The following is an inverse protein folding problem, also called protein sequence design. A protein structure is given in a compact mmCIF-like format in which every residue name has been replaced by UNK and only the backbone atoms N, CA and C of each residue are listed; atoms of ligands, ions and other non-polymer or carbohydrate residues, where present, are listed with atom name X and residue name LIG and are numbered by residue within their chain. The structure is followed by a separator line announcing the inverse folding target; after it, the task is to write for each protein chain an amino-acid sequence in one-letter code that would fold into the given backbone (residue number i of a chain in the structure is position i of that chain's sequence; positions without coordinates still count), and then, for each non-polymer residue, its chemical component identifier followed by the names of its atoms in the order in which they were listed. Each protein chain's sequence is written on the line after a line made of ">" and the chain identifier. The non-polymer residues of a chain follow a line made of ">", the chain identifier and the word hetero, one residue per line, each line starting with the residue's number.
data_IF_484940422945
#
_entry.id   IF_484940422945
#
_cell.length_a   1.000
_cell.length_b   1.000
_cell.length_c   1.000
_cell.angle_alpha   90.00
_cell.angle_beta   90.00
_cell.angle_gamma   90.00
#
_symmetry.space_group_name_H-M   'P 1'
#
loop_
_entity.id
_entity.type
_entity.pdbx_description
1 polymer ?
#
# COMPACT_ATOMS: atom_id res chain seq x y z
N UNK A 1 -36.04 13.61 -23.09
CA UNK A 1 -35.48 12.42 -22.10
C UNK A 1 -34.88 12.86 -21.46
N UNK A 2 -35.20 12.91 -19.73
CA UNK A 2 -34.32 12.91 -18.76
C UNK A 2 -33.35 12.04 -18.34
N UNK A 3 -32.30 12.48 -19.00
CA UNK A 3 -30.99 10.90 -18.70
C UNK A 3 -30.43 11.24 -17.42
N UNK A 4 -30.93 10.11 -16.62
CA UNK A 4 -30.78 10.28 -14.99
C UNK A 4 -29.03 10.09 -15.09
N UNK A 5 -28.73 11.18 -14.38
CA UNK A 5 -27.10 11.43 -14.41
C UNK A 5 -26.08 10.37 -13.49
N UNK A 6 -25.01 9.98 -14.31
CA UNK A 6 -24.44 8.66 -13.61
C UNK A 6 -23.94 9.79 -12.11
N UNK A 7 -24.10 8.95 -10.84
CA UNK A 7 -23.49 8.95 -9.92
C UNK A 7 -21.82 8.26 -9.80
N UNK A 8 -21.54 9.49 -9.32
CA UNK A 8 -19.78 8.77 -8.68
C UNK A 8 -19.50 9.42 -7.28
N UNK A 9 -18.82 8.38 -6.65
CA UNK A 9 -18.22 8.82 -5.06
C UNK A 9 -16.83 9.07 -5.64
N UNK A 10 -17.01 10.15 -4.55
CA UNK A 10 -15.37 11.15 -4.89
C UNK A 10 -14.16 10.19 -4.13
N UNK A 11 -14.58 9.41 -3.22
CA UNK A 11 -13.66 8.20 -2.93
C UNK A 11 -13.09 7.12 -3.91
N UNK A 12 -14.20 6.94 -5.02
CA UNK A 12 -13.62 6.03 -6.49
C UNK A 12 -13.11 6.63 -7.66
N UNK A 13 -12.93 7.96 -7.63
CA UNK A 13 -12.97 8.68 -8.71
C UNK A 13 -12.10 8.67 -9.44
N UNK A 14 -10.84 8.57 -8.48
CA UNK A 14 -9.13 8.32 -8.78
C UNK A 14 -9.42 6.27 -9.38
N UNK A 15 -10.01 5.98 -8.98
CA UNK A 15 -10.45 4.28 -9.53
C UNK A 15 -10.15 4.08 -11.13
N UNK A 16 -9.38 2.62 -11.60
CA UNK A 16 -9.69 1.94 -12.65
C UNK A 16 -10.72 2.67 -13.71
N UNK A 17 -10.56 3.08 -14.81
CA UNK A 17 -11.41 3.81 -15.66
C UNK A 17 -12.38 2.43 -16.88
N UNK A 18 -11.92 1.58 -16.51
CA UNK A 18 -12.78 0.22 -16.88
C UNK A 18 -13.46 0.27 -15.91
N UNK A 19 -13.39 -0.02 -14.55
CA UNK A 19 -13.96 -0.45 -13.40
C UNK A 19 -15.68 0.67 -13.60
N UNK A 20 -14.94 1.66 -13.78
CA UNK A 20 -15.92 3.16 -13.39
C UNK A 20 -17.07 2.94 -14.54
N UNK A 21 -16.50 2.95 -15.22
CA UNK A 21 -17.51 2.37 -16.99
C UNK A 21 -18.31 0.89 -16.56
N UNK A 22 -17.95 0.09 -15.86
CA UNK A 22 -19.10 -1.15 -15.66
C UNK A 22 -19.58 -0.81 -14.25
N UNK A 23 -19.28 -0.16 -13.12
CA UNK A 23 -20.16 0.51 -12.21
C UNK A 23 -21.07 1.08 -12.62
N UNK A 24 -20.99 1.95 -14.22
CA UNK A 24 -22.39 3.17 -14.77
C UNK A 24 -22.79 2.70 -15.56
N UNK A 25 -22.63 1.03 -16.45
CA UNK A 25 -23.13 0.11 -16.94
C UNK A 25 -24.09 -0.85 -16.19
N UNK A 26 -24.16 -0.57 -14.57
CA UNK A 26 -24.61 -1.31 -13.67
C UNK A 26 -24.21 -3.16 -14.29
N UNK A 27 -23.02 -3.00 -14.17
CA UNK A 27 -22.66 -4.42 -14.17
C UNK A 27 -22.48 -4.99 -12.43
N UNK A 28 -22.46 -6.10 -12.05
CA UNK A 28 -22.99 -6.47 -10.74
C UNK A 28 -21.28 -6.92 -10.27
N UNK A 29 -20.83 -6.59 -9.13
CA UNK A 29 -19.41 -6.57 -8.97
C UNK A 29 -19.40 -8.07 -7.93
N UNK A 30 -18.32 -8.90 -8.40
CA UNK A 30 -18.40 -10.46 -7.17
C UNK A 30 -18.01 -9.36 -5.99
N UNK A 31 -18.82 -10.29 -5.09
CA UNK A 31 -18.65 -10.11 -3.56
C UNK A 31 -17.64 -9.68 -2.91
N UNK A 32 -17.01 -8.75 -2.18
CA UNK A 32 -15.69 -8.48 -1.60
C UNK A 32 -15.55 -9.93 -0.47
N UNK A 33 -14.20 -10.33 -0.46
CA UNK A 33 -13.94 -11.07 0.88
C UNK A 33 -14.49 -10.75 2.08
N UNK A 34 -14.50 -11.15 3.01
CA UNK A 34 -15.08 -10.60 4.47
C UNK A 34 -14.23 -9.94 5.22
N UNK A 35 -12.55 -10.41 5.17
CA UNK A 35 -11.64 -9.43 5.48
C UNK A 35 -11.38 -8.60 4.95
N UNK A 36 -11.71 -8.05 4.03
CA UNK A 36 -12.05 -6.75 3.38
C UNK A 36 -13.21 -5.94 3.88
N UNK A 37 -14.25 -6.34 4.33
CA UNK A 37 -14.94 -5.45 5.29
C UNK A 37 -14.74 -5.71 6.83
N UNK A 38 -14.03 -6.38 7.53
CA UNK A 38 -13.24 -6.01 8.46
C UNK A 38 -12.21 -5.20 8.79
N UNK A 39 -11.65 -5.29 7.32
CA UNK A 39 -10.35 -3.97 7.64
C UNK A 39 -11.03 -2.59 7.56
N UNK A 40 -12.71 -2.06 6.33
CA UNK A 40 -13.13 -1.26 6.50
C UNK A 40 -13.55 -0.90 7.89
N UNK A 41 -14.28 -1.42 8.58
CA UNK A 41 -14.91 -1.14 9.80
C UNK A 41 -13.63 -0.99 10.92
N UNK A 42 -12.23 -1.69 11.12
CA UNK A 42 -10.88 -1.09 11.65
C UNK A 42 -10.54 0.03 11.47
N UNK A 43 -10.60 0.32 10.09
CA UNK A 43 -10.38 1.76 9.40
C UNK A 43 -11.33 2.66 10.40
N UNK A 44 -12.91 2.75 10.64
CA UNK A 44 -13.50 3.19 11.11
C UNK A 44 -13.26 3.82 13.01
N UNK A 45 -12.83 2.54 13.41
CA UNK A 45 -12.22 3.11 14.79
C UNK A 45 -11.43 3.83 14.92
N UNK A 46 -10.01 3.86 14.41
CA UNK A 46 -8.63 3.91 14.01
C UNK A 46 -9.09 5.68 14.09
N UNK A 47 -9.97 6.03 13.03
CA UNK A 47 -10.42 7.12 12.55
C UNK A 47 -10.91 7.98 13.78
N UNK A 48 -11.99 7.56 14.27
CA UNK A 48 -13.00 7.59 15.41
C UNK A 48 -11.80 8.10 16.83
N UNK A 49 -10.77 7.17 16.87
CA UNK A 49 -10.00 7.61 18.31
C UNK A 49 -9.04 8.66 17.66
N UNK A 50 -8.50 8.89 16.33
CA UNK A 50 -8.17 9.93 16.14
C UNK A 50 -8.71 11.16 16.10
N UNK A 51 -9.66 11.08 15.87
CA UNK A 51 -11.17 12.45 16.06
C UNK A 51 -10.36 12.96 17.58
N UNK A 52 -10.78 11.74 18.17
CA UNK A 52 -10.59 12.06 20.09
C UNK A 52 -9.41 12.88 20.32
N UNK A 53 -8.68 11.65 19.84
CA UNK A 53 -7.27 12.09 20.11
C UNK A 53 -6.74 13.92 19.83
N UNK A 54 -7.10 14.24 18.86
CA UNK A 54 -6.96 15.57 17.83
C UNK A 54 -8.04 16.69 18.98
N UNK A 55 -8.86 16.18 19.36
CA UNK A 55 -9.99 17.29 19.94
C UNK A 55 -9.38 17.60 21.75
N UNK A 56 -9.15 16.01 22.67
CA UNK A 56 -8.34 16.37 23.76
C UNK A 56 -6.96 17.37 23.29
N UNK A 57 -6.80 17.53 22.02
CA UNK A 57 -5.09 18.38 21.64
C UNK A 57 -6.00 19.80 21.53
N UNK A 58 -7.09 19.59 22.19
CA UNK A 58 -7.79 21.28 21.37
C UNK A 58 -8.27 21.65 20.21
N UNK A 59 -8.04 20.92 19.57
CA UNK A 59 -8.73 20.79 17.97
C UNK A 59 -10.30 21.22 18.13
N UNK A 60 -10.55 22.33 17.12
CA UNK A 60 -12.08 22.22 16.65
C UNK A 60 -12.43 20.96 15.50
N UNK A 61 -12.89 20.30 15.71
CA UNK A 61 -13.87 19.38 14.40
C UNK A 61 -15.04 19.43 14.09
N UNK A 62 -15.06 20.23 13.24
CA UNK A 62 -16.82 20.25 12.34
C UNK A 62 -17.01 19.36 11.28
N UNK A 63 -18.06 19.37 10.89
CA UNK A 63 -18.74 19.15 9.43
C UNK A 63 -18.35 17.55 9.27
N UNK A 64 -18.29 16.76 9.95
CA UNK A 64 -18.07 15.24 9.95
C UNK A 64 -19.33 14.82 9.06
N UNK A 65 -18.26 13.85 8.16
CA UNK A 65 -19.46 13.03 7.42
C UNK A 65 -20.65 13.89 6.68
N UNK A 66 -20.40 15.14 6.29
CA UNK A 66 -20.95 16.43 5.54
C UNK A 66 -20.62 15.69 4.22
N UNK A 67 -21.65 15.69 3.52
CA UNK A 67 -22.17 15.39 2.07
C UNK A 67 -21.77 16.88 0.97
N UNK A 68 -20.66 16.45 0.56
CA UNK A 68 -20.86 17.38 -0.71
C UNK A 68 -20.83 16.80 -2.02
N UNK A 69 -21.05 17.71 -3.29
CA UNK A 69 -21.38 17.22 -4.19
C UNK A 69 -21.14 18.09 -5.31
N UNK A 70 -20.46 17.40 -6.40
CA UNK A 70 -20.30 18.43 -7.62
C UNK A 70 -20.85 17.79 -8.88
N UNK A 71 -21.80 18.88 -9.28
CA UNK A 71 -22.77 18.58 -10.40
C UNK A 71 -22.24 18.73 -11.80
N UNK A 72 -22.35 17.87 -12.75
CA UNK A 72 -21.91 18.35 -14.05
C UNK A 72 -23.08 18.07 -15.05
N UNK A 73 -23.16 18.31 -15.92
CA UNK A 73 -24.21 17.70 -17.03
C UNK A 73 -24.41 16.02 -17.35
N UNK A 74 -23.20 15.47 -17.27
CA UNK A 74 -23.20 13.92 -17.55
C UNK A 74 -23.56 13.04 -16.38
N UNK A 75 -22.58 13.52 -15.17
CA UNK A 75 -22.61 12.69 -14.10
C UNK A 75 -22.66 13.83 -12.69
N UNK A 76 -23.14 13.03 -11.37
CA UNK A 76 -22.72 13.83 -10.12
C UNK A 76 -21.69 13.40 -9.52
N UNK A 77 -20.60 13.71 -8.94
CA UNK A 77 -19.66 13.50 -8.29
C UNK A 77 -20.13 13.60 -6.77
N UNK A 78 -20.11 13.02 -5.82
CA UNK A 78 -20.29 12.91 -4.36
C UNK A 78 -19.65 12.35 -3.64
N UNK A 79 -19.88 12.79 -1.94
CA UNK A 79 -19.14 12.35 -1.19
C UNK A 79 -19.05 12.55 -0.08
N UNK A 80 -18.50 12.15 1.12
CA UNK A 80 -18.77 12.52 2.58
C UNK A 80 -16.88 13.23 3.29
N UNK A 81 -17.09 14.21 3.50
CA UNK A 81 -16.25 14.43 3.96
C UNK A 81 -15.74 14.12 5.88
N UNK A 82 -14.42 13.33 6.06
CA UNK A 82 -14.08 13.47 7.44
C UNK A 82 -14.65 15.10 7.97
N UNK A 83 -14.29 15.73 7.85
CA UNK A 83 -14.57 16.96 8.57
C UNK A 83 -13.82 18.24 8.04
N UNK A 84 -14.28 19.25 8.48
CA UNK A 84 -13.10 20.11 8.74
C UNK A 84 -12.70 20.79 10.05
N UNK A 85 -11.37 20.95 10.22
CA UNK A 85 -10.64 21.00 11.33
C UNK A 85 -10.24 22.57 11.41
N UNK A 86 -9.90 22.93 12.55
CA UNK A 86 -9.48 24.55 13.28
C UNK A 86 -8.80 24.26 14.39
N UNK A 87 -7.49 25.03 14.47
CA UNK A 87 -6.78 25.62 15.85
C UNK A 87 -7.50 26.68 16.48
N UNK A 88 -7.98 26.84 17.30
CA UNK A 88 -8.41 27.38 18.29
C UNK A 88 -6.55 28.90 18.48
N UNK A 89 -6.77 30.28 18.47
CA UNK A 89 -5.54 31.09 18.76
C UNK A 89 -4.81 31.03 20.15
N UNK A 90 -6.55 31.09 20.96
CA UNK A 90 -5.71 30.58 22.59
C UNK A 90 -5.24 28.79 23.30
N UNK A 91 -5.22 28.50 22.31
CA UNK A 91 -4.69 26.79 22.85
C UNK A 91 -3.15 26.99 23.04
N UNK A 92 -2.42 26.84 23.62
CA UNK A 92 -0.58 26.68 23.73
C UNK A 92 0.02 25.43 23.16
N UNK A 93 -0.92 24.16 22.67
CA UNK A 93 -0.28 22.99 21.88
C UNK A 93 -0.50 22.94 20.78
N UNK A 94 -0.32 23.58 19.48
CA UNK A 94 0.06 23.45 18.03
C UNK A 94 0.47 22.46 17.46
N UNK A 95 -0.24 21.14 17.52
CA UNK A 95 0.71 19.67 17.39
C UNK A 95 0.63 19.80 15.84
N UNK A 96 -0.37 19.91 14.89
CA UNK A 96 -0.57 20.42 13.37
C UNK A 96 -0.02 21.45 12.91
N UNK A 97 1.14 22.44 14.08
CA UNK A 97 1.30 23.66 13.13
C UNK A 97 -0.25 24.20 11.97
N UNK A 98 -1.05 24.45 12.60
CA UNK A 98 -2.21 25.19 11.42
C UNK A 98 -2.48 26.78 12.07
N UNK A 99 -2.44 27.67 11.03
CA UNK A 99 -2.75 29.04 11.38
C UNK A 99 -4.21 29.15 12.11
N UNK A 100 -4.16 29.77 13.09
CA UNK A 100 -5.13 29.99 14.56
C UNK A 100 -5.99 30.81 13.27
N UNK A 101 -7.30 30.05 14.14
CA UNK A 101 -8.26 30.21 13.74
C UNK A 101 -8.96 30.00 12.33
N UNK A 102 -8.39 29.26 11.59
CA UNK A 102 -8.78 28.92 9.96
C UNK A 102 -9.03 27.66 9.67
N UNK A 103 -9.74 27.62 9.07
CA UNK A 103 -10.73 26.03 8.65
C UNK A 103 -9.77 25.45 7.45
N UNK A 104 -9.33 24.83 7.98
CA UNK A 104 -8.90 23.59 7.05
C UNK A 104 -9.68 22.06 6.58
N UNK A 105 -9.85 21.44 5.48
CA UNK A 105 -10.46 20.64 5.21
C UNK A 105 -9.57 19.04 5.92
N UNK A 106 -10.04 18.05 6.38
CA UNK A 106 -9.31 17.44 7.22
C UNK A 106 -9.83 16.08 6.48
N UNK A 107 -8.94 15.06 6.71
CA UNK A 107 -9.02 14.04 6.11
C UNK A 107 -8.36 12.68 6.72
N UNK A 108 -8.99 11.73 6.96
CA UNK A 108 -7.69 10.51 7.66
C UNK A 108 -7.57 9.47 6.88
N UNK A 109 -7.02 8.79 6.75
CA UNK A 109 -6.73 7.03 5.99
C UNK A 109 -6.15 6.57 7.23
N UNK A 110 -6.18 4.84 6.90
CA UNK A 110 -5.31 4.24 8.13
C UNK A 110 -4.94 2.63 6.86
N UNK A 111 -3.80 2.55 7.41
CA UNK A 111 -3.66 1.10 6.55
C UNK A 111 -2.52 0.47 7.23
N UNK A 112 -2.71 -1.06 7.04
CA UNK A 112 -1.19 -1.64 7.31
C UNK A 112 0.35 -1.19 7.52
N UNK A 113 0.85 -1.98 8.55
CA UNK A 113 2.59 -1.04 8.47
C UNK A 113 2.98 -1.24 6.67
N UNK A 114 2.64 -1.83 5.93
CA UNK A 114 3.07 -2.57 4.33
C UNK A 114 2.65 -1.37 3.67
N UNK A 115 1.52 -0.84 3.71
CA UNK A 115 0.42 0.33 3.12
C UNK A 115 1.32 1.55 3.97
N UNK A 116 1.57 1.52 4.71
CA UNK A 116 2.02 3.03 5.98
C UNK A 116 3.63 3.18 5.14
N UNK A 117 4.34 2.16 5.48
CA UNK A 117 5.34 1.98 4.30
C UNK A 117 5.64 2.61 2.90
N UNK A 118 4.93 2.05 1.90
CA UNK A 118 4.39 2.43 0.64
C UNK A 118 3.95 4.02 0.44
N UNK A 119 3.08 4.61 1.65
CA UNK A 119 2.96 6.35 1.82
C UNK A 119 4.15 6.96 2.29
N UNK A 120 4.88 6.58 2.93
CA UNK A 120 6.16 6.77 3.62
C UNK A 120 7.10 7.28 2.27
N UNK A 121 6.89 6.51 1.70
CA UNK A 121 7.93 6.35 -0.14
C UNK A 121 7.61 7.34 -0.87
N UNK A 122 6.57 8.19 -1.19
CA UNK A 122 5.73 8.82 -2.21
C UNK A 122 4.77 9.04 -1.97
N UNK A 123 3.94 9.15 -1.00
CA UNK A 123 2.42 9.33 -0.39
C UNK A 123 1.26 9.26 -1.28
N UNK A 124 1.05 10.84 -1.87
CA UNK A 124 0.07 10.44 -3.30
C UNK A 124 0.27 10.01 -4.36
N UNK A 125 1.60 9.87 -4.98
CA UNK A 125 2.66 9.42 -6.16
C UNK A 125 1.97 7.76 -6.04
N UNK A 126 2.39 7.03 -4.74
CA UNK A 126 1.97 5.78 -4.39
C UNK A 126 0.30 5.25 -4.02
N UNK A 127 0.00 6.61 -3.96
CA UNK A 127 -1.95 6.18 -3.84
C UNK A 127 -2.52 7.20 -4.96
N UNK A 128 -2.35 7.22 -5.90
CA UNK A 128 -3.43 8.22 -7.00
C UNK A 128 -4.49 8.07 -6.70
N UNK A 129 -5.32 7.49 -5.96
CA UNK A 129 -6.72 7.06 -5.52
C UNK A 129 -6.95 8.04 -4.75
N UNK A 130 -5.78 8.15 -3.38
CA UNK A 130 -5.99 8.95 -2.21
C UNK A 130 -5.90 10.27 -3.00
N UNK A 131 -5.28 10.76 -3.42
CA UNK A 131 -4.87 11.99 -4.35
C UNK A 131 -5.93 12.42 -5.34
N UNK A 132 -6.37 11.77 -5.42
CA UNK A 132 -7.98 11.95 -6.73
C UNK A 132 -9.22 12.21 -5.69
N UNK A 133 -9.26 11.36 -4.82
CA UNK A 133 -10.35 11.67 -3.58
C UNK A 133 -10.03 13.05 -3.03
N UNK A 134 -8.97 13.44 -2.74
CA UNK A 134 -8.46 14.59 -1.45
C UNK A 134 -8.45 15.70 -2.65
N UNK A 135 -8.68 15.46 -3.80
CA UNK A 135 -8.80 16.57 -4.79
C UNK A 135 -9.92 17.28 -5.14
N UNK A 136 -10.89 15.73 -5.17
CA UNK A 136 -12.23 16.14 -5.56
C UNK A 136 -13.50 16.78 -4.38
N UNK A 137 -12.84 16.09 -2.69
CA UNK A 137 -13.20 16.92 -1.77
C UNK A 137 -13.06 18.03 -1.66
N UNK A 138 -11.23 18.41 -2.31
CA UNK A 138 -10.96 19.94 -1.74
C UNK A 138 -12.08 20.97 -2.73
N UNK A 139 -12.42 20.34 -4.05
CA UNK A 139 -12.93 20.89 -5.15
C UNK A 139 -14.37 21.78 -4.77
N UNK A 140 -14.93 19.98 -3.79
CA UNK A 140 -16.58 20.33 -3.85
C UNK A 140 -16.31 21.11 -2.49
N UNK A 141 -15.41 21.09 -1.56
CA UNK A 141 -15.96 21.24 0.02
C UNK A 141 -15.56 23.41 -0.02
N UNK A 142 -14.50 23.51 -1.19
CA UNK A 142 -14.15 24.82 -1.17
C UNK A 142 -15.64 25.92 -1.83
N UNK A 143 -16.51 25.38 -2.32
CA UNK A 143 -17.44 26.30 -1.95
C UNK A 143 -18.08 26.78 -1.18
N UNK A 144 -17.80 26.03 -0.24
CA UNK A 144 -19.23 25.88 1.02
C UNK A 144 -18.34 26.61 2.10
N UNK A 145 -16.85 26.68 2.52
CA UNK A 145 -15.93 26.67 3.07
C UNK A 145 -15.08 27.83 3.05
N UNK A 146 -14.19 28.69 3.50
CA UNK A 146 -13.33 29.25 3.07
C UNK A 146 -11.87 28.27 3.51
N UNK A 147 -11.58 27.67 3.23
CA UNK A 147 -10.41 27.07 3.46
C UNK A 147 -9.52 27.44 2.97
N UNK A 148 -8.40 27.39 4.26
CA UNK A 148 -7.03 27.32 4.41
C UNK A 148 -5.99 26.56 3.96
N UNK A 149 -6.60 24.95 3.88
CA UNK A 149 -6.08 24.08 2.95
C UNK A 149 -6.59 22.87 3.91
N UNK A 150 -5.55 21.98 3.41
CA UNK A 150 -5.72 20.33 3.94
C UNK A 150 -5.23 19.79 5.56
N UNK A 151 -6.11 19.33 6.56
CA UNK A 151 -5.11 18.33 6.96
C UNK A 151 -4.95 17.04 7.03
N UNK A 152 -4.17 16.22 5.96
CA UNK A 152 -4.33 14.92 5.58
C UNK A 152 -3.47 14.04 6.65
N UNK A 153 -4.18 12.99 7.43
CA UNK A 153 -3.11 12.28 8.48
C UNK A 153 -3.54 10.70 7.86
N UNK A 154 -2.25 9.58 7.31
CA UNK A 154 -1.71 8.58 7.49
C UNK A 154 -1.35 7.82 8.67
N UNK A 155 -2.10 7.11 9.23
CA UNK A 155 -2.11 6.16 10.39
C UNK A 155 -1.65 4.46 10.12
N UNK A 156 -0.88 4.11 10.47
CA UNK A 156 -0.45 2.87 10.68
C UNK A 156 -1.46 1.98 11.55
N UNK A 157 -2.27 0.99 11.18
CA UNK A 157 -2.65 0.56 12.20
C UNK A 157 -2.12 -0.26 13.12
N UNK A 158 -0.83 -0.88 12.86
CA UNK A 158 -0.08 -2.14 13.80
C UNK A 158 0.73 -1.13 14.88
N UNK A 159 1.75 -0.25 14.33
CA UNK A 159 2.40 0.24 15.13
C UNK A 159 2.21 1.66 15.85
N UNK A 160 1.16 2.31 15.15
CA UNK A 160 0.48 3.15 15.66
C UNK A 160 1.03 4.75 15.11
N UNK A 161 2.45 3.96 13.86
CA UNK A 161 2.70 5.68 13.65
C UNK A 161 1.76 6.41 12.76
N UNK A 162 1.98 7.40 12.77
CA UNK A 162 1.09 8.91 11.90
C UNK A 162 1.81 9.16 11.33
N UNK A 163 1.69 10.04 10.08
CA UNK A 163 2.07 10.76 9.39
C UNK A 163 1.33 12.09 8.81
N UNK A 164 1.53 13.07 8.78
CA UNK A 164 0.91 14.23 9.51
C UNK A 164 1.11 15.63 8.06
N UNK A 165 0.30 15.68 7.42
CA UNK A 165 0.27 16.76 5.81
C UNK A 165 -0.46 17.53 6.16
N UNK A 166 0.21 19.04 5.76
CA UNK A 166 -0.69 20.12 5.98
C UNK A 166 -0.24 20.30 4.57
N UNK A 167 -1.57 20.87 3.55
CA UNK A 167 -0.86 21.14 2.58
C UNK A 167 -1.91 22.53 2.19
N UNK A 168 -1.05 23.62 1.45
CA UNK A 168 -2.29 24.74 1.01
C UNK A 168 -3.43 24.11 0.01
N UNK A 169 -3.32 23.90 -0.75
CA UNK A 169 -4.40 23.06 -1.42
C UNK A 169 -4.28 21.46 -1.94
N UNK A 170 -5.41 21.41 -2.81
CA UNK A 170 -5.27 20.45 -3.27
C UNK A 170 -3.62 19.84 -3.54
N UNK A 171 -3.54 18.09 -3.75
CA UNK A 171 -2.56 17.56 -4.31
C UNK A 171 -2.35 17.32 -5.20
N UNK A 172 -3.51 16.92 -6.47
CA UNK A 172 -4.00 17.10 -7.46
C UNK A 172 -4.51 17.49 -8.60
N UNK A 173 -4.91 17.80 -9.45
CA UNK A 173 -5.69 18.43 -10.60
C UNK A 173 -7.07 18.20 -10.72
N UNK A 174 -7.95 18.88 -10.22
CA UNK A 174 -9.10 18.16 -10.56
C UNK A 174 -9.92 18.20 -11.63
N UNK A 175 -9.32 18.86 -13.04
CA UNK A 175 -9.35 18.93 -14.55
C UNK A 175 -9.28 17.63 -14.78
N UNK A 176 -8.36 16.92 -14.98
CA UNK A 176 -7.87 15.79 -15.12
C UNK A 176 -8.60 14.43 -14.68
N UNK A 177 -9.23 14.55 -13.39
CA UNK A 177 -10.06 13.28 -12.55
C UNK A 177 -11.54 14.02 -13.86
N UNK A 178 -11.85 15.16 -13.85
CA UNK A 178 -13.00 15.48 -14.35
C UNK A 178 -12.92 15.19 -16.18
N UNK A 179 -12.21 15.25 -16.63
CA UNK A 179 -11.53 14.56 -18.08
C UNK A 179 -11.84 13.14 -18.10
N UNK A 180 -11.19 12.58 -17.67
CA UNK A 180 -11.39 11.65 -16.97
C UNK A 180 -12.63 10.76 -16.86
N UNK A 181 -13.80 11.40 -16.04
CA UNK A 181 -14.58 10.77 -16.06
C UNK A 181 -15.82 11.33 -17.18
N UNK A 182 -15.35 12.51 -17.91
CA UNK A 182 -15.89 13.09 -19.27
C UNK A 182 -15.80 11.86 -20.38
N UNK A 183 -14.43 11.31 -20.52
CA UNK A 183 -14.32 10.21 -21.52
C UNK A 183 -14.94 9.04 -20.77
N UNK A 184 -14.89 8.67 -19.94
CA UNK A 184 -16.10 7.49 -19.13
C UNK A 184 -17.20 7.56 -19.50
N UNK A 185 -18.18 8.81 -19.32
CA UNK A 185 -19.32 9.03 -19.43
C UNK A 185 -19.91 8.83 -21.09
N UNK A 186 -18.69 9.60 -21.97
CA UNK A 186 -18.94 9.60 -23.48
C UNK A 186 -19.06 7.85 -23.85
N UNK A 187 -17.70 6.68 -22.85
CA UNK A 187 -17.95 5.42 -24.00
C UNK A 187 -19.08 4.95 -23.14
N UNK A 188 -19.58 5.48 -21.54
CA UNK A 188 -20.86 4.56 -21.29
C UNK A 188 -22.32 4.93 -22.77
N UNK A 189 -22.11 5.99 -22.19
CA UNK A 189 -23.48 6.61 -23.77
C UNK A 189 -23.39 6.01 -24.69
N UNK A 190 -22.53 5.26 -25.58
CA UNK A 190 -22.29 4.10 -26.22
C UNK A 190 -22.29 2.42 -25.71
N UNK A 191 -22.65 2.31 -24.62
CA UNK A 191 -22.89 0.77 -23.91
C UNK A 191 -21.83 0.30 -23.57
N UNK A 192 -20.26 0.68 -24.07
CA UNK A 192 -18.95 0.68 -24.15
C UNK A 192 -17.84 0.72 -22.47
N UNK A 193 -17.74 -0.83 -22.35
CA UNK A 193 -16.29 -0.64 -21.76
C UNK A 193 -15.29 0.22 -21.70
N UNK A 194 -15.02 1.16 -20.76
CA UNK A 194 -13.55 2.04 -21.22
C UNK A 194 -12.43 1.48 -20.70
N UNK A 195 -11.33 1.84 -21.87
CA UNK A 195 -10.02 0.66 -21.51
C UNK A 195 -9.49 0.92 -19.95
N UNK A 196 -8.54 -0.48 -19.58
CA UNK A 196 -8.37 -0.72 -18.18
C UNK A 196 -7.06 0.44 -18.01
N UNK A 197 -7.07 1.32 -17.24
CA UNK A 197 -5.33 2.15 -16.54
C UNK A 197 -4.61 1.23 -16.04
N UNK A 198 -4.82 0.31 -16.16
CA UNK A 198 -3.79 -1.01 -14.84
C UNK A 198 -3.59 -2.24 -15.45
N UNK A 199 -2.34 -2.57 -15.16
CA UNK A 199 -2.39 -3.85 -15.87
C UNK A 199 -3.30 -4.98 -14.70
N UNK A 200 -3.35 -6.11 -15.83
CA UNK A 200 -3.58 -7.19 -14.90
C UNK A 200 -3.42 -8.14 -13.87
N UNK A 201 -1.75 -7.72 -14.33
CA UNK A 201 -0.86 -8.49 -13.11
C UNK A 201 -1.12 -7.65 -10.92
N UNK A 202 -1.11 -5.79 -11.80
CA UNK A 202 -1.01 -4.90 -10.79
C UNK A 202 -2.40 -5.56 -9.44
N UNK A 203 -1.17 -5.03 -8.43
CA UNK A 203 -2.25 -4.74 -6.69
C UNK A 203 -3.78 -4.63 -6.80
N UNK A 204 -3.38 -3.49 -7.87
CA UNK A 204 -5.27 -2.77 -8.03
C UNK A 204 -6.19 -4.10 -8.78
N UNK A 205 -5.62 -4.24 -9.85
CA UNK A 205 -6.58 -5.27 -10.62
C UNK A 205 -6.69 -6.79 -9.53
N UNK A 206 -5.38 -7.15 -9.16
CA UNK A 206 -5.88 -8.24 -8.09
C UNK A 206 -7.18 -8.15 -6.91
N UNK A 207 -7.10 -6.94 -6.55
CA UNK A 207 -8.06 -7.03 -5.53
C UNK A 207 -9.36 -5.75 -5.94
N UNK A 208 -9.83 -5.85 -7.48
CA UNK A 208 -10.57 -5.44 -8.24
C UNK A 208 -11.66 -6.87 -8.67
N UNK A 209 -12.91 -6.52 -7.75
CA UNK A 209 -14.00 -6.86 -7.72
C UNK A 209 -14.99 -7.44 -9.08
N UNK A 210 -14.25 -6.11 -10.23
CA UNK A 210 -14.50 -7.04 -11.47
C UNK A 210 -13.59 -7.60 -12.27
N UNK A 211 -12.85 -7.39 -12.10
CA UNK A 211 -11.82 -8.16 -12.57
C UNK A 211 -11.59 -9.58 -13.42
N UNK A 212 -12.16 -10.32 -13.18
CA UNK A 212 -12.55 -11.60 -13.36
C UNK A 212 -13.78 -11.78 -14.02
N UNK A 213 -14.39 -10.67 -14.34
CA UNK A 213 -16.24 -11.01 -14.75
C UNK A 213 -15.56 -9.78 -16.60
N UNK A 214 -14.71 -8.92 -16.18
CA UNK A 214 -14.80 -7.66 -17.02
C UNK A 214 -13.05 -7.23 -17.99
N UNK A 215 -12.45 -8.03 -17.35
CA UNK A 215 -11.00 -7.50 -17.76
C UNK A 215 -10.44 -9.47 -18.25
N UNK A 216 -10.77 -10.66 -17.74
CA UNK A 216 -10.58 -11.65 -17.67
C UNK A 216 -10.91 -12.13 -18.53
N UNK A 217 -12.53 -12.34 -18.38
CA UNK A 217 -13.62 -13.24 -19.40
C UNK A 217 -13.50 -12.85 -20.85
N UNK A 218 -12.61 -11.82 -21.03
CA UNK A 218 -12.49 -11.15 -22.73
C UNK A 218 -11.18 -12.15 -22.56
N UNK A 219 -10.15 -13.10 -22.05
CA UNK A 219 -8.95 -13.57 -22.42
C UNK A 219 -9.94 -15.33 -23.04
N UNK A 220 -9.99 -15.25 -24.11
CA UNK A 220 -9.99 -16.90 -24.69
C UNK A 220 -10.64 -17.90 -23.86
N UNK A 221 -11.63 -18.24 -24.40
CA UNK A 221 -11.95 -19.69 -24.38
C UNK A 221 -10.79 -20.64 -25.24
N UNK A 222 -10.01 -20.47 -23.64
CA UNK A 222 -8.98 -21.54 -24.11
C UNK A 222 -9.44 -23.47 -24.90
N UNK A 223 -8.77 -23.14 -25.50
CA UNK A 223 -9.00 -24.44 -26.54
C UNK A 223 -9.26 -25.03 -25.68
N UNK A 224 -9.79 -26.63 -24.97
CA UNK A 224 -9.50 -27.62 -23.75
C UNK A 224 -7.89 -28.36 -23.86
N UNK A 225 -7.50 -28.40 -25.16
CA UNK A 225 -6.17 -29.26 -25.42
C UNK A 225 -5.16 -28.01 -24.02
N UNK A 226 -4.71 -26.44 -24.68
CA UNK A 226 -4.57 -25.45 -24.07
C UNK A 226 -4.81 -25.34 -22.66
N UNK A 227 -5.80 -25.70 -22.10
CA UNK A 227 -6.18 -25.93 -20.57
C UNK A 227 -6.04 -26.91 -19.85
N UNK A 228 -5.58 -27.77 -20.28
CA UNK A 228 -4.99 -29.01 -20.28
C UNK A 228 -3.30 -29.06 -20.10
N UNK A 229 -2.65 -28.60 -21.02
CA UNK A 229 -1.44 -28.20 -21.25
C UNK A 229 -0.96 -27.18 -20.00
N UNK A 230 -1.51 -26.07 -20.17
CA UNK A 230 -1.65 -25.00 -18.73
C UNK A 230 -1.53 -25.73 -17.30
N UNK A 231 -2.66 -26.67 -16.78
CA UNK A 231 -2.88 -27.05 -15.69
C UNK A 231 -1.77 -28.24 -14.96
N UNK A 232 -1.42 -28.73 -16.30
CA UNK A 232 -0.14 -29.32 -16.24
C UNK A 232 1.06 -29.04 -15.89
N UNK A 233 1.52 -27.56 -16.69
CA UNK A 233 2.27 -26.77 -15.95
C UNK A 233 2.42 -26.27 -14.77
N UNK A 234 0.94 -26.11 -14.25
CA UNK A 234 0.79 -25.67 -13.19
C UNK A 234 0.87 -26.78 -11.73
N UNK A 235 0.73 -28.12 -12.23
CA UNK A 235 1.01 -29.27 -11.31
C UNK A 235 2.40 -28.95 -11.45
N UNK A 236 3.41 -29.04 -12.19
CA UNK A 236 5.16 -29.16 -12.36
C UNK A 236 5.39 -28.06 -11.45
N UNK A 237 5.01 -27.20 -11.24
CA UNK A 237 5.21 -25.63 -10.68
C UNK A 237 5.31 -25.94 -9.17
N UNK A 238 3.95 -26.73 -8.62
CA UNK A 238 3.69 -27.20 -7.23
C UNK A 238 4.59 -27.97 -6.83
N UNK A 239 4.80 -28.94 -7.72
CA UNK A 239 5.63 -30.35 -7.26
C UNK A 239 7.20 -29.75 -7.28
N UNK A 240 7.82 -29.15 -8.22
CA UNK A 240 9.00 -28.00 -8.06
C UNK A 240 9.24 -27.30 -6.55
N UNK A 241 8.26 -26.11 -6.70
CA UNK A 241 7.68 -25.82 -5.17
C UNK A 241 8.25 -26.54 -4.08
N UNK A 242 7.42 -27.66 -3.62
CA UNK A 242 7.45 -28.74 -2.75
C UNK A 242 9.05 -29.20 -2.33
N UNK A 243 9.42 -29.61 -3.76
CA UNK A 243 11.00 -30.48 -4.20
C UNK A 243 11.69 -29.57 -3.27
N UNK A 244 11.65 -27.90 -3.85
CA UNK A 244 12.30 -26.75 -3.19
C UNK A 244 12.38 -26.57 -1.51
N UNK A 245 10.97 -26.81 -0.75
CA UNK A 245 11.17 -26.68 0.15
C UNK A 245 11.51 -27.72 0.96
N UNK A 246 11.50 -28.97 0.87
CA UNK A 246 11.90 -30.07 1.17
C UNK A 246 13.48 -30.28 1.23
N UNK A 247 14.07 -29.64 0.15
CA UNK A 247 15.81 -29.66 -0.43
C UNK A 247 16.07 -28.12 0.49
N UNK A 248 15.34 -27.39 0.42
CA UNK A 248 15.58 -26.05 1.34
C UNK A 248 16.02 -27.07 2.91
N UNK A 249 14.82 -27.75 3.71
CA UNK A 249 14.43 -28.19 4.91
C UNK A 249 16.04 -29.13 5.16
N UNK A 250 16.39 -30.39 4.51
CA UNK A 250 17.34 -31.03 4.58
C UNK A 250 18.33 -30.11 4.50
N UNK A 251 18.78 -29.15 3.50
CA UNK A 251 20.08 -27.96 3.43
C UNK A 251 20.19 -27.76 5.31
N UNK A 252 18.71 -26.80 5.64
CA UNK A 252 19.07 -26.58 6.79
C UNK A 252 19.45 -27.43 8.09
N UNK A 253 19.12 -28.65 7.91
CA UNK A 253 19.14 -29.99 8.80
C UNK A 253 20.85 -30.25 8.98
N UNK A 254 21.25 -30.46 7.61
CA UNK A 254 22.63 -31.01 7.50
C UNK A 254 23.50 -29.78 8.15
N UNK A 255 23.30 -28.45 7.41
CA UNK A 255 24.34 -27.86 8.61
C UNK A 255 24.07 -27.00 9.69
N UNK A 256 22.87 -27.71 10.23
CA UNK A 256 22.98 -27.80 11.50
C UNK A 256 23.71 -28.72 12.43
N UNK A 257 23.62 -29.77 11.91
CA UNK A 257 24.42 -30.40 12.20
C UNK A 257 26.16 -30.58 11.92
N UNK A 258 26.44 -29.81 11.05
CA UNK A 258 27.77 -29.48 10.69
C UNK A 258 27.95 -28.28 11.89
N UNK A 259 27.60 -27.22 12.01
CA UNK A 259 27.55 -26.09 13.19
C UNK A 259 27.95 -26.87 14.56
N UNK A 260 26.76 -27.92 14.78
CA UNK A 260 26.91 -28.90 16.31
C UNK A 260 28.04 -29.41 16.15
N UNK A 261 28.99 -29.90 15.11
CA UNK A 261 30.62 -30.24 15.28
C UNK A 261 31.08 -29.29 15.33
N UNK A 262 31.06 -28.29 14.60
CA UNK A 262 32.15 -27.14 14.84
C UNK A 262 32.26 -26.83 16.26
N UNK A 263 30.93 -26.55 16.25
CA UNK A 263 30.72 -25.79 18.21
C UNK A 263 31.31 -26.21 18.75
N UNK A 264 31.33 -28.70 19.14
CA UNK A 264 32.22 -28.77 19.89
C UNK A 264 33.44 -29.01 19.74
N UNK A 265 33.80 -29.22 18.44
CA UNK A 265 35.64 -28.83 18.69
C UNK A 265 35.92 -27.56 18.51
N UNK A 266 35.35 -26.33 18.49
CA UNK A 266 35.65 -25.06 18.22
C UNK A 266 34.97 -23.65 18.37
N UNK A 267 34.20 -23.57 19.94
CA UNK A 267 33.27 -23.14 19.93
C UNK A 267 33.49 -21.38 19.60
N UNK A 268 35.01 -20.94 19.79
CA UNK A 268 35.12 -20.07 19.99
C UNK A 268 35.86 -18.91 18.63
N UNK A 269 36.52 -20.39 18.11
CA UNK A 269 37.69 -19.81 16.71
C UNK A 269 36.97 -20.13 15.73
N UNK A 270 38.04 -19.65 14.43
CA UNK A 270 37.51 -19.90 12.97
C UNK A 270 38.29 -21.25 12.98
N UNK A 271 36.98 -22.25 12.25
CA UNK A 271 37.45 -23.53 12.34
C UNK A 271 37.03 -23.96 10.67
N UNK A 272 37.85 -25.01 10.32
CA UNK A 272 37.37 -25.73 9.12
C UNK A 272 37.51 -27.04 8.50
N UNK A 273 37.30 -27.73 8.37
CA UNK A 273 37.67 -29.11 7.82
C UNK A 273 37.03 -29.47 6.71
N UNK A 274 37.58 -30.51 5.78
CA UNK A 274 37.68 -31.03 4.56
C UNK A 274 36.73 -32.49 4.96
N UNK A 275 36.08 -32.40 4.05
CA UNK A 275 34.84 -34.00 4.03
C UNK A 275 34.56 -34.23 2.64
N UNK A 276 35.48 -35.25 2.15
CA UNK A 276 35.36 -35.71 0.35
C UNK A 276 35.96 -34.53 -0.03
N UNK A 277 34.99 -34.32 -0.89
CA UNK A 277 35.79 -33.02 -1.45
C UNK A 277 34.93 -31.16 -1.54
N UNK A 278 34.22 -31.74 -0.33
CA UNK A 278 33.18 -30.89 0.58
C UNK A 278 34.27 -29.64 1.56
N UNK A 279 34.02 -28.41 1.27
CA UNK A 279 34.89 -27.70 2.59
C UNK A 279 34.17 -27.39 3.45
N UNK A 280 34.22 -27.49 5.14
CA UNK A 280 33.49 -27.06 6.13
C UNK A 280 33.89 -25.75 6.74
N UNK A 281 33.42 -24.16 6.30
CA UNK A 281 34.52 -23.71 7.36
C UNK A 281 33.23 -22.97 7.90
N UNK A 282 33.64 -22.74 8.76
CA UNK A 282 32.52 -21.98 10.32
C UNK A 282 33.66 -20.70 10.34
N UNK A 283 33.06 -19.49 10.40
CA UNK A 283 33.44 -18.02 10.76
C UNK A 283 32.21 -17.48 11.23
N UNK A 284 32.48 -16.50 12.19
CA UNK A 284 31.58 -14.98 12.89
C UNK A 284 31.38 -14.36 11.64
N UNK A 285 30.17 -13.93 11.77
CA UNK A 285 29.57 -12.62 10.99
C UNK A 285 29.04 -11.97 12.00
N UNK A 286 29.15 -10.16 11.33
CA UNK A 286 28.20 -9.58 12.09
C UNK A 286 27.59 -8.59 11.17
N UNK A 287 26.42 -8.34 11.42
CA UNK A 287 25.52 -7.67 10.76
C UNK A 287 24.93 -6.76 11.09
N UNK A 288 25.27 -5.17 10.98
CA UNK A 288 24.89 -3.72 11.47
C UNK A 288 23.51 -3.51 10.74
N UNK A 289 22.54 -3.34 11.11
CA UNK A 289 21.16 -2.83 10.43
C UNK A 289 20.75 -1.45 11.25
N UNK A 290 20.50 -0.40 10.09
CA UNK A 290 20.26 0.76 10.44
C UNK A 290 18.78 0.57 10.34
N UNK A 291 18.12 1.80 11.25
CA UNK A 291 17.10 2.51 10.51
C UNK A 291 17.08 3.36 9.15
N UNK A 292 16.84 2.75 7.95
CA UNK A 292 17.17 3.63 6.87
C UNK A 292 17.60 4.95 6.26
N UNK A 293 18.46 4.65 5.23
CA UNK A 293 19.51 6.10 5.07
C UNK A 293 18.46 7.36 4.62
N UNK A 294 17.42 7.29 4.79
CA UNK A 294 16.52 8.95 5.32
C UNK A 294 16.95 8.97 6.42
N UNK A 295 16.73 8.36 7.64
CA UNK A 295 16.69 8.37 8.91
C UNK A 295 18.49 8.78 9.43
N UNK A 296 19.69 8.35 8.98
CA UNK A 296 20.60 8.57 9.16
C UNK A 296 20.93 10.21 8.66
N UNK A 297 20.45 10.62 7.45
CA UNK A 297 20.49 12.03 7.24
C UNK A 297 19.81 13.49 7.81
N UNK A 298 18.79 12.91 8.96
CA UNK A 298 18.12 13.55 9.68
C UNK A 298 18.33 13.50 11.11
N UNK A 299 19.47 12.67 11.88
CA UNK A 299 19.68 12.74 12.83
C UNK A 299 20.71 12.93 13.22
N UNK A 300 21.65 13.49 14.26
CA UNK A 300 22.54 13.60 15.13
C UNK A 300 23.40 12.18 14.67
N UNK A 301 24.63 11.95 14.74
CA UNK A 301 25.59 10.93 15.06
C UNK A 301 25.30 10.07 16.00
N UNK A 302 25.11 10.78 17.57
CA UNK A 302 25.02 10.00 18.83
C UNK A 302 23.41 9.41 18.83
N UNK A 303 22.58 9.63 17.80
CA UNK A 303 21.26 9.14 17.82
C UNK A 303 20.88 7.96 17.30
N UNK A 304 21.73 8.31 16.15
CA UNK A 304 22.63 7.48 14.79
C UNK A 304 22.82 5.92 15.20
N UNK A 305 24.00 6.00 16.41
CA UNK A 305 24.99 5.09 17.01
C UNK A 305 23.61 4.50 18.20
N UNK A 306 22.96 4.89 18.84
CA UNK A 306 21.89 4.24 19.68
C UNK A 306 20.89 3.35 18.76
N UNK A 307 20.78 3.50 17.78
CA UNK A 307 19.52 2.56 17.06
C UNK A 307 20.35 1.63 16.26
N UNK A 308 21.69 1.78 16.48
CA UNK A 308 22.31 0.55 15.53
C UNK A 308 22.27 -0.48 16.61
N UNK A 309 21.76 -1.48 15.22
CA UNK A 309 21.34 -3.09 15.81
C UNK A 309 22.38 -3.41 15.40
N UNK A 310 23.21 -4.33 16.31
CA UNK A 310 24.64 -5.40 15.80
C UNK A 310 23.81 -6.75 15.62
N UNK A 311 23.78 -7.68 15.15
CA UNK A 311 23.42 -8.85 14.91
C UNK A 311 24.74 -9.95 14.85
N UNK A 312 25.19 -10.18 15.96
CA UNK A 312 26.23 -11.72 15.72
C UNK A 312 26.07 -12.94 15.92
N UNK A 313 26.61 -13.21 15.00
CA UNK A 313 26.50 -14.83 14.95
C UNK A 313 27.74 -15.60 14.32
N UNK A 314 27.41 -17.07 14.15
CA UNK A 314 28.32 -17.92 13.37
C UNK A 314 27.39 -18.07 12.03
N UNK A 315 28.21 -18.44 11.02
CA UNK A 315 27.50 -19.81 9.29
C UNK A 315 28.83 -20.47 9.33
N UNK A 316 27.78 -20.98 8.99
CA UNK A 316 28.45 -22.66 8.46
C UNK A 316 27.80 -23.48 6.95
N UNK A 317 28.82 -23.26 6.17
CA UNK A 317 27.78 -23.11 4.84
C UNK A 317 28.89 -23.89 4.12
N UNK A 318 28.61 -25.46 3.59
CA UNK A 318 29.38 -26.32 2.75
C UNK A 318 29.67 -25.90 1.50
N UNK A 319 31.22 -25.63 0.67
CA UNK A 319 31.20 -25.56 -0.18
C UNK A 319 31.96 -26.72 -0.91
N UNK A 320 31.39 -26.94 -2.21
CA UNK A 320 31.81 -27.75 -2.73
C UNK A 320 32.77 -27.41 -3.73
N UNK A 321 34.49 -28.05 -3.41
CA UNK A 321 35.57 -27.56 -3.95
C UNK A 321 35.72 -27.68 -5.55
N UNK A 322 34.87 -28.74 -6.07
CA UNK A 322 34.82 -29.19 -7.75
C UNK A 322 34.18 -27.27 -8.68
N UNK A 323 33.53 -27.20 -7.67
CA UNK A 323 33.14 -25.78 -8.53
C UNK A 323 34.00 -24.61 -8.02
N UNK A 324 35.02 -24.24 -7.69
CA UNK A 324 36.14 -23.45 -7.45
C UNK A 324 37.17 -23.42 -8.51
N UNK A 325 37.88 -24.55 -8.72
CA UNK A 325 38.61 -25.00 -9.96
C UNK A 325 37.77 -24.45 -11.39
N UNK A 326 36.58 -24.30 -11.71
CA UNK A 326 36.17 -24.27 -12.73
C UNK A 326 36.04 -22.77 -13.19
N UNK A 327 36.00 -22.05 -11.82
CA UNK A 327 35.84 -20.35 -11.92
C UNK A 327 37.29 -19.40 -11.88
N UNK A 328 38.17 -20.53 -12.35
CA UNK A 328 39.77 -19.85 -11.75
C UNK A 328 40.31 -19.76 -13.11
N UNK A 329 39.58 -19.59 -14.46
CA UNK A 329 40.51 -19.79 -15.43
C UNK A 329 40.51 -18.02 -15.80
#
# INVERSE_FOLDING_TARGET
>A
MTTDKYTQRMSGCGGCSRKLSAEWLNYIPIPMPKFVERSADEGKWHEARLIQELRDKGYIIENQQLEISIETPKYILMGHIEGTIKYPSDHPDNYLKLLPDKTYLFEIKSGSMYEFQRWMKGRFIEFPNYEAQITAYWEGAKSLFDLKGIVYLYKDRSGGYLDKQVLNHAPGDFNLIRAKLDAIAMSVANDVLYEADFDPSSIECKRCNFRDQICLAEKEQLTKATEKALLEAVKQCREGDKLRKEGDALYKKGVKTLDEHCQAVSPDKKYSFTLDEMAVPRYPWERTSYLKETVEKSLSPEICEKLRKVTKGWTTKPTDLRKVEENGE
#
